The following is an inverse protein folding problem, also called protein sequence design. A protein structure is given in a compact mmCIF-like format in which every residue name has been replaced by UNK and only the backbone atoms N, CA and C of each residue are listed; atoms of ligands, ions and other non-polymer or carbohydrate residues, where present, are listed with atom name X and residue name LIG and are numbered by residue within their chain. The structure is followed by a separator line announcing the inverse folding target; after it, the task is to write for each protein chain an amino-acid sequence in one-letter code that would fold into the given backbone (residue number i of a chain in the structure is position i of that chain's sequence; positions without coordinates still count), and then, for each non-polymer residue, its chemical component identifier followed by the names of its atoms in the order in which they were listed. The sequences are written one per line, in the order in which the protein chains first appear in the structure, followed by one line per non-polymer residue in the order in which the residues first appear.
data_IF_268975140533
#
_entry.id   IF_268975140533
#
_cell.length_a   1.000
_cell.length_b   1.000
_cell.length_c   1.000
_cell.angle_alpha   90.00
_cell.angle_beta   90.00
_cell.angle_gamma   90.00
#
_symmetry.space_group_name_H-M   'P 1'
#
loop_
_entity.id
_entity.type
_entity.pdbx_description
1 polymer ?
#
# COMPACT_ATOMS: atom_id res chain seq x y z
N UNK A 1 -28.53 -16.40 -24.04
CA UNK A 1 -28.04 -15.39 -23.69
C UNK A 1 -26.99 -15.21 -24.83
N UNK A 2 -26.86 -14.34 -25.45
CA UNK A 2 -25.67 -14.01 -27.24
C UNK A 2 -24.85 -13.49 -26.70
N UNK A 3 -25.08 -12.23 -25.71
CA UNK A 3 -24.00 -10.84 -25.95
C UNK A 3 -23.91 -11.09 -24.44
N UNK A 4 -22.45 -10.39 -24.05
CA UNK A 4 -21.91 -9.97 -22.65
C UNK A 4 -21.15 -8.48 -23.00
N UNK A 5 -21.76 -7.77 -22.29
CA UNK A 5 -20.74 -6.36 -21.92
C UNK A 5 -20.08 -6.29 -20.87
N UNK A 6 -18.46 -5.70 -21.04
CA UNK A 6 -17.85 -6.05 -20.43
C UNK A 6 -17.19 -4.39 -19.92
N UNK A 7 -16.90 -4.14 -18.69
CA UNK A 7 -16.20 -3.49 -18.22
C UNK A 7 -14.83 -3.51 -17.82
N UNK A 8 -14.05 -2.52 -18.07
CA UNK A 8 -12.37 -2.76 -17.91
C UNK A 8 -12.33 -1.32 -17.25
N UNK A 9 -10.99 -1.74 -16.54
CA UNK A 9 -10.69 -0.28 -15.54
C UNK A 9 -9.39 -0.91 -15.21
N UNK A 10 -8.21 0.61 -15.78
CA UNK A 10 -6.72 -0.03 -15.57
C UNK A 10 -6.47 -0.50 -14.00
N UNK A 11 -5.74 -0.86 -13.78
CA UNK A 11 -5.37 -0.48 -11.98
C UNK A 11 -3.81 -0.72 -12.18
N UNK A 12 -3.22 -0.36 -11.25
CA UNK A 12 -1.62 -0.50 -10.91
C UNK A 12 -0.88 -1.78 -11.36
N UNK A 13 -1.84 -3.21 -11.28
CA UNK A 13 -1.22 -4.19 -11.46
C UNK A 13 -1.46 -4.89 -12.95
N UNK A 14 -2.66 -4.58 -13.23
CA UNK A 14 -3.46 -5.11 -14.49
C UNK A 14 -3.94 -4.13 -15.60
N UNK A 15 -3.45 -3.88 -16.95
CA UNK A 15 -3.62 -2.91 -17.66
C UNK A 15 -4.85 -3.45 -18.35
N UNK A 16 -5.77 -2.38 -19.20
CA UNK A 16 -6.89 -2.57 -19.96
C UNK A 16 -7.00 -3.55 -20.92
N UNK A 17 -5.56 -3.92 -21.85
CA UNK A 17 -5.41 -4.19 -22.86
C UNK A 17 -5.54 -6.13 -22.01
N UNK A 18 -4.86 -6.47 -21.23
CA UNK A 18 -4.67 -7.85 -20.58
C UNK A 18 -6.10 -7.94 -20.24
N UNK A 19 -6.72 -7.02 -19.76
CA UNK A 19 -7.93 -7.50 -19.20
C UNK A 19 -9.20 -7.20 -20.70
N UNK A 20 -8.71 -7.12 -21.43
CA UNK A 20 -9.46 -7.33 -22.72
C UNK A 20 -9.24 -8.28 -23.40
N UNK A 21 -8.10 -8.95 -23.23
CA UNK A 21 -7.82 -10.00 -23.42
C UNK A 21 -8.36 -11.34 -23.27
N UNK A 22 -8.15 -11.32 -21.62
CA UNK A 22 -8.74 -12.21 -20.63
C UNK A 22 -10.32 -12.73 -20.89
N UNK A 23 -10.90 -10.97 -21.26
CA UNK A 23 -12.68 -11.38 -20.82
C UNK A 23 -12.97 -11.87 -22.27
N UNK A 24 -12.41 -11.32 -23.54
CA UNK A 24 -12.47 -11.65 -24.74
C UNK A 24 -12.49 -13.44 -25.05
N UNK A 25 -11.43 -13.60 -24.49
CA UNK A 25 -11.37 -15.05 -24.60
C UNK A 25 -12.10 -16.16 -23.22
N UNK A 26 -12.79 -15.22 -22.55
CA UNK A 26 -13.78 -15.80 -22.02
C UNK A 26 -14.72 -16.20 -22.51
N UNK A 27 -15.53 -15.02 -23.12
CA UNK A 27 -16.47 -14.67 -23.96
C UNK A 27 -16.70 -15.92 -25.00
N UNK A 28 -15.57 -15.83 -25.84
CA UNK A 28 -15.35 -16.97 -27.28
C UNK A 28 -15.71 -18.37 -26.48
N UNK A 29 -14.92 -18.94 -25.57
CA UNK A 29 -15.21 -20.12 -24.85
C UNK A 29 -16.66 -20.25 -24.89
N UNK A 30 -17.44 -19.72 -24.56
CA UNK A 30 -18.92 -19.20 -24.27
C UNK A 30 -19.81 -19.05 -25.44
N UNK A 31 -19.48 -18.84 -26.38
CA UNK A 31 -20.08 -18.26 -27.56
C UNK A 31 -20.67 -16.76 -27.87
N UNK A 32 -20.38 -16.22 -26.69
CA UNK A 32 -20.73 -14.73 -26.46
C UNK A 32 -19.80 -13.18 -27.14
N UNK A 33 -20.74 -12.93 -28.14
CA UNK A 33 -20.57 -11.59 -28.47
C UNK A 33 -20.36 -10.39 -27.50
N UNK A 34 -19.09 -10.00 -27.29
CA UNK A 34 -18.81 -8.79 -26.77
C UNK A 34 -18.66 -7.67 -26.88
N UNK A 35 -19.53 -6.27 -26.06
CA UNK A 35 -19.29 -5.05 -26.11
C UNK A 35 -18.60 -4.80 -24.89
N UNK A 36 -17.47 -3.68 -25.43
CA UNK A 36 -16.44 -3.66 -24.25
C UNK A 36 -16.66 -2.17 -23.69
N UNK A 37 -16.73 -1.33 -22.73
CA UNK A 37 -16.56 -0.41 -21.67
C UNK A 37 -15.99 -0.11 -21.14
N UNK A 38 -15.08 0.99 -21.68
CA UNK A 38 -13.24 1.24 -20.77
C UNK A 38 -13.67 2.55 -19.89
N UNK A 39 -12.68 2.75 -18.94
CA UNK A 39 -12.95 3.86 -17.81
C UNK A 39 -13.04 5.46 -18.53
N UNK A 40 -13.90 5.97 -18.44
CA UNK A 40 -14.14 7.42 -18.46
C UNK A 40 -14.98 7.88 -17.05
N UNK A 41 -14.92 9.39 -16.94
CA UNK A 41 -15.77 9.93 -16.51
C UNK A 41 -17.34 9.28 -15.67
N UNK A 42 -17.56 9.28 -17.37
CA UNK A 42 -19.19 8.59 -17.15
C UNK A 42 -19.21 7.41 -17.29
N UNK A 43 -18.27 6.71 -17.81
CA UNK A 43 -18.76 5.48 -18.56
C UNK A 43 -18.73 4.18 -17.70
N UNK A 44 -18.71 4.29 -16.33
CA UNK A 44 -19.36 3.16 -15.57
C UNK A 44 -20.80 3.33 -15.13
N UNK A 45 -21.47 4.28 -16.09
CA UNK A 45 -22.55 4.69 -15.26
C UNK A 45 -23.41 3.84 -16.20
N UNK A 46 -22.32 4.46 -17.37
CA UNK A 46 -23.24 4.80 -19.40
C UNK A 46 -23.32 2.89 -19.16
N UNK A 47 -22.09 1.90 -18.89
CA UNK A 47 -22.00 0.64 -19.13
C UNK A 47 -23.30 -0.36 -18.04
N UNK A 48 -23.37 0.58 -16.58
CA UNK A 48 -24.67 -0.05 -15.67
C UNK A 48 -26.01 0.09 -16.59
N UNK A 49 -26.05 0.76 -17.15
CA UNK A 49 -27.58 1.56 -18.00
C UNK A 49 -27.21 0.54 -19.28
N UNK A 50 -26.40 0.52 -19.90
CA UNK A 50 -26.59 -0.50 -20.98
C UNK A 50 -26.75 -2.41 -20.53
N UNK A 51 -26.40 -2.38 -19.68
CA UNK A 51 -26.46 -3.90 -19.31
C UNK A 51 -27.98 -4.55 -19.23
N UNK A 52 -28.45 -5.35 -20.16
CA UNK A 52 -29.65 -5.66 -20.24
C UNK A 52 -29.90 -7.55 -19.33
N UNK A 53 -31.25 -7.42 -19.65
CA UNK A 53 -31.71 -9.10 -18.33
C UNK A 53 -31.57 -10.04 -19.21
N UNK A 54 -31.27 -9.86 -20.54
CA UNK A 54 -30.72 -11.20 -21.74
C UNK A 54 -29.47 -11.42 -21.89
N UNK A 55 -28.08 -10.63 -21.05
CA UNK A 55 -26.88 -10.47 -21.44
C UNK A 55 -26.30 -10.49 -20.16
N UNK A 56 -24.67 -10.95 -20.32
CA UNK A 56 -23.91 -11.47 -18.97
C UNK A 56 -23.48 -10.00 -19.41
N UNK A 57 -22.86 -9.34 -17.93
CA UNK A 57 -22.25 -8.36 -17.24
C UNK A 57 -20.62 -9.11 -16.81
N UNK A 58 -19.89 -9.02 -17.85
CA UNK A 58 -18.54 -9.68 -17.75
C UNK A 58 -17.88 -8.61 -16.71
N UNK A 59 -16.78 -9.10 -15.99
CA UNK A 59 -15.78 -8.33 -15.14
C UNK A 59 -14.46 -8.87 -15.56
N UNK A 60 -13.28 -8.38 -15.91
CA UNK A 60 -12.26 -9.21 -15.83
C UNK A 60 -12.36 -9.50 -14.58
N UNK A 61 -11.86 -9.08 -13.17
CA UNK A 61 -12.22 -9.38 -12.07
C UNK A 61 -13.90 -8.05 -11.07
N UNK A 62 -14.06 -8.81 -10.59
CA UNK A 62 -15.24 -8.35 -9.56
C UNK A 62 -14.55 -7.22 -8.78
N UNK A 63 -13.27 -6.68 -8.33
CA UNK A 63 -12.81 -5.81 -7.37
C UNK A 63 -12.43 -4.55 -8.13
N UNK A 64 -12.56 -4.56 -9.97
CA UNK A 64 -12.38 -3.45 -10.88
C UNK A 64 -13.68 -2.25 -10.63
N UNK A 65 -14.45 -3.15 -9.94
CA UNK A 65 -16.35 -2.45 -10.10
C UNK A 65 -16.51 -0.93 -8.68
N UNK A 66 -15.33 -1.66 -7.82
CA UNK A 66 -15.41 -0.35 -6.46
C UNK A 66 -14.53 1.02 -6.81
N UNK A 67 -15.22 2.03 -6.57
CA UNK A 67 -14.52 3.13 -6.95
C UNK A 67 -14.16 3.97 -5.19
N UNK A 68 -12.96 4.12 -5.37
CA UNK A 68 -11.78 4.69 -4.08
C UNK A 68 -12.33 5.86 -3.74
N UNK A 69 -12.65 6.60 -5.02
CA UNK A 69 -12.66 8.68 -5.04
C UNK A 69 -14.42 8.59 -4.65
N UNK A 70 -15.14 7.96 -4.70
CA UNK A 70 -16.22 8.16 -4.37
C UNK A 70 -16.80 8.84 -2.95
N UNK A 71 -18.27 8.93 -2.77
CA UNK A 71 -18.67 9.44 -1.57
C UNK A 71 -19.04 8.55 -0.21
N UNK A 72 -18.72 7.05 -0.99
CA UNK A 72 -18.74 5.48 -0.05
C UNK A 72 -17.38 4.78 0.27
N UNK A 73 -17.16 4.12 1.03
CA UNK A 73 -16.21 2.69 1.17
C UNK A 73 -16.28 2.05 -0.51
N UNK A 74 -15.24 1.72 -0.68
CA UNK A 74 -15.32 0.96 -1.86
C UNK A 74 -15.67 -0.50 -1.86
N UNK A 75 -15.85 -0.95 -0.39
CA UNK A 75 -16.40 -2.32 -0.07
C UNK A 75 -17.77 -2.04 -0.48
N UNK A 76 -18.73 -1.00 0.13
CA UNK A 76 -19.64 -0.62 0.22
C UNK A 76 -20.29 -0.19 -1.27
N UNK A 77 -19.57 0.36 -2.37
CA UNK A 77 -19.41 0.72 -3.40
C UNK A 77 -19.58 -0.76 -4.30
N UNK A 78 -18.70 -1.30 -4.14
CA UNK A 78 -18.32 -3.06 -4.76
C UNK A 78 -20.01 -3.64 -4.43
N UNK A 79 -20.28 -3.48 -3.27
CA UNK A 79 -21.83 -4.42 -2.89
C UNK A 79 -23.03 -4.02 -3.43
N UNK A 80 -23.22 -2.60 -3.49
CA UNK A 80 -24.37 -1.68 -4.19
C UNK A 80 -24.17 -2.38 -5.80
N UNK A 81 -23.18 -2.27 -6.51
CA UNK A 81 -23.23 -2.38 -8.29
C UNK A 81 -23.23 -3.36 -8.22
N UNK A 82 -22.57 -4.31 -7.25
CA UNK A 82 -22.74 -5.93 -7.88
C UNK A 82 -24.45 -6.29 -7.75
N UNK A 83 -24.80 -5.63 -6.47
CA UNK A 83 -26.76 -5.96 -6.89
C UNK A 83 -27.38 -4.48 -7.32
N UNK A 84 -27.34 -3.74 -8.01
CA UNK A 84 -27.78 -3.06 -9.38
C UNK A 84 -27.33 -3.84 -10.45
N UNK A 85 -26.30 -4.76 -10.62
CA UNK A 85 -25.76 -5.61 -11.57
C UNK A 85 -26.72 -6.85 -11.63
N UNK A 86 -26.97 -7.14 -10.38
CA UNK A 86 -27.65 -8.37 -10.48
C UNK A 86 -28.86 -7.94 -11.08
N UNK A 87 -29.86 -7.40 -10.37
CA UNK A 87 -30.93 -6.87 -10.87
C UNK A 87 -31.38 -6.56 -12.40
N UNK A 88 -29.80 -6.58 -13.02
CA UNK A 88 -30.29 -5.74 -14.48
C UNK A 88 -29.85 -6.79 -15.54
N UNK A 89 -29.16 -7.13 -15.12
CA UNK A 89 -27.86 -8.45 -15.95
C UNK A 89 -28.82 -9.89 -15.74
N UNK A 90 -28.77 -10.46 -17.15
CA UNK A 90 -29.24 -12.22 -16.81
C UNK A 90 -28.18 -12.66 -15.90
N UNK A 91 -26.66 -12.88 -15.99
CA UNK A 91 -26.14 -13.06 -15.45
C UNK A 91 -24.83 -12.10 -14.85
N UNK A 92 -24.10 -11.82 -14.19
CA UNK A 92 -22.93 -11.09 -13.66
C UNK A 92 -21.59 -12.50 -13.51
N UNK A 93 -20.85 -11.68 -14.01
CA UNK A 93 -19.30 -12.88 -14.18
C UNK A 93 -18.24 -12.06 -13.78
N UNK A 94 -17.26 -12.83 -13.18
CA UNK A 94 -15.71 -12.76 -13.04
C UNK A 94 -14.93 -14.08 -13.68
N UNK A 95 -14.24 -13.14 -14.60
CA UNK A 95 -13.43 -14.08 -15.90
C UNK A 95 -12.46 -14.54 -15.40
N UNK A 96 -11.94 -14.05 -14.59
CA UNK A 96 -10.35 -14.55 -13.40
C UNK A 96 -10.38 -15.84 -13.13
N UNK A 97 -11.83 -15.67 -12.20
CA UNK A 97 -12.19 -16.82 -11.11
C UNK A 97 -13.34 -17.95 -12.12
N UNK A 98 -13.65 -17.65 -13.44
CA UNK A 98 -14.09 -18.57 -14.06
C UNK A 98 -15.96 -18.52 -12.82
N UNK A 99 -16.56 -17.26 -12.61
CA UNK A 99 -17.36 -17.72 -11.60
C UNK A 99 -18.49 -16.79 -12.20
N UNK A 100 -19.57 -17.31 -11.80
CA UNK A 100 -20.88 -16.12 -12.05
C UNK A 100 -21.85 -16.48 -11.07
N UNK A 101 -23.04 -15.24 -11.31
CA UNK A 101 -23.70 -15.22 -10.56
C UNK A 101 -24.76 -16.33 -10.19
N UNK A 102 -24.61 -17.49 -11.12
CA UNK A 102 -25.24 -18.56 -10.91
C UNK A 102 -24.83 -19.56 -9.98
N UNK A 103 -23.57 -19.17 -10.06
CA UNK A 103 -22.70 -20.33 -9.48
C UNK A 103 -22.76 -20.25 -7.86
N UNK A 104 -23.49 -20.28 -6.78
CA UNK A 104 -23.58 -20.49 -5.78
C UNK A 104 -22.16 -19.99 -4.72
N UNK A 105 -22.09 -20.93 -4.16
CA UNK A 105 -20.59 -20.72 -3.89
C UNK A 105 -19.54 -20.05 -4.34
N UNK A 106 -19.13 -20.70 -5.60
CA UNK A 106 -17.90 -20.19 -6.41
C UNK A 106 -18.17 -18.63 -6.67
N UNK A 107 -19.63 -18.19 -6.41
CA UNK A 107 -19.67 -16.97 -6.85
C UNK A 107 -19.58 -15.89 -5.46
N UNK A 108 -19.51 -16.69 -4.24
CA UNK A 108 -19.39 -16.05 -2.76
C UNK A 108 -18.01 -16.12 -3.06
N UNK A 109 -17.23 -16.68 -3.13
CA UNK A 109 -15.95 -16.77 -3.44
C UNK A 109 -15.28 -15.76 -4.09
N UNK A 110 -15.65 -15.78 -4.94
CA UNK A 110 -15.11 -14.31 -6.22
C UNK A 110 -15.31 -13.35 -5.42
N UNK A 111 -16.78 -12.60 -4.63
CA UNK A 111 -17.06 -11.79 -4.23
C UNK A 111 -15.87 -11.60 -2.58
N UNK A 112 -15.69 -12.54 -2.24
CA UNK A 112 -14.66 -12.56 -0.62
C UNK A 112 -13.42 -12.29 -1.27
N UNK A 113 -12.95 -12.76 -2.69
CA UNK A 113 -11.87 -12.48 -2.98
C UNK A 113 -11.44 -10.66 -3.36
N UNK A 114 -12.46 -10.44 -4.19
CA UNK A 114 -12.27 -9.07 -4.56
C UNK A 114 -12.65 -7.72 -3.02
N UNK A 115 -13.71 -8.44 -2.40
CA UNK A 115 -13.58 -7.82 -1.02
C UNK A 115 -12.21 -7.48 0.02
N UNK A 116 -10.99 -8.87 -0.28
CA UNK A 116 -10.11 -9.12 0.05
C UNK A 116 -9.05 -8.28 -0.24
N UNK A 117 -8.98 -7.92 -2.07
CA UNK A 117 -8.27 -7.25 -2.75
C UNK A 117 -8.48 -5.68 -2.30
N UNK A 118 -10.07 -5.20 -2.19
CA UNK A 118 -10.28 -3.82 -1.69
C UNK A 118 -9.74 -3.62 -0.37
N UNK A 119 -9.87 -4.23 0.82
CA UNK A 119 -9.32 -4.32 1.86
C UNK A 119 -7.85 -3.78 1.84
N UNK A 120 -7.38 -4.78 0.76
CA UNK A 120 -5.54 -4.60 0.79
C UNK A 120 -5.33 -3.32 0.02
N UNK A 121 -6.01 -2.52 -0.44
CA UNK A 121 -5.54 -1.10 -0.82
C UNK A 121 -5.48 -1.44 -2.38
N UNK A 122 -6.02 -2.57 -2.92
CA UNK A 122 -5.47 -3.03 -4.48
C UNK A 122 -4.68 -3.18 -5.06
N UNK A 123 -3.57 -3.20 -4.25
CA UNK A 123 -2.11 -3.91 -4.46
C UNK A 123 -2.17 -5.45 -4.16
N UNK A 124 -1.20 -6.10 -4.87
CA UNK A 124 -1.14 -7.53 -4.87
C UNK A 124 -0.72 -7.47 -3.22
N UNK A 125 -1.28 -8.38 -2.39
CA UNK A 125 -0.86 -8.89 -1.35
C UNK A 125 0.86 -8.80 -0.96
N UNK A 126 1.48 -8.22 -0.55
CA UNK A 126 2.68 -7.67 -0.55
C UNK A 126 3.67 -8.80 0.31
N UNK A 127 4.53 -9.31 -0.19
CA UNK A 127 5.04 -10.70 -0.27
C UNK A 127 6.00 -10.18 0.89
N UNK A 128 5.84 -10.97 1.75
CA UNK A 128 6.76 -10.76 3.48
C UNK A 128 8.18 -10.28 3.36
N UNK A 129 8.70 -10.74 1.76
CA UNK A 129 9.77 -9.87 1.68
C UNK A 129 9.68 -8.30 1.50
N UNK A 130 8.78 -8.58 0.36
CA UNK A 130 8.28 -7.36 -0.04
C UNK A 130 8.03 -6.05 1.43
N UNK A 131 7.03 -6.60 2.16
CA UNK A 131 6.61 -5.84 3.52
C UNK A 131 7.68 -5.20 4.59
N UNK A 132 8.95 -6.47 4.03
CA UNK A 132 9.94 -6.51 5.39
C UNK A 132 11.03 -4.94 4.36
N UNK A 133 10.95 -5.07 3.12
CA UNK A 133 11.89 -4.23 2.49
C UNK A 133 11.59 -2.41 2.56
N UNK A 134 10.07 -2.73 2.66
CA UNK A 134 9.34 -1.08 2.60
C UNK A 134 9.53 -0.93 4.59
N UNK A 135 9.25 -1.83 5.17
CA UNK A 135 9.87 -1.70 6.66
C UNK A 135 11.45 -1.17 7.06
N UNK A 136 12.06 -1.88 6.03
CA UNK A 136 13.23 -1.04 5.93
C UNK A 136 13.53 0.24 5.58
N UNK A 137 13.13 0.16 4.26
CA UNK A 137 12.97 1.63 3.62
C UNK A 137 12.47 2.68 4.49
N UNK A 138 11.16 2.39 5.11
CA UNK A 138 10.60 3.61 5.82
C UNK A 138 11.34 3.70 7.37
N UNK A 139 12.11 2.76 7.82
CA UNK A 139 12.99 2.95 8.65
C UNK A 139 14.45 3.36 8.28
N UNK A 140 14.71 3.59 7.41
CA UNK A 140 15.84 4.48 6.81
C UNK A 140 15.51 5.57 6.95
N UNK A 141 14.49 6.10 6.05
CA UNK A 141 13.88 7.39 5.98
C UNK A 141 14.19 7.82 7.28
N UNK A 142 13.80 7.14 8.38
CA UNK A 142 13.35 7.89 9.85
C UNK A 142 14.35 8.19 10.35
N UNK A 143 15.76 7.02 9.85
CA UNK A 143 16.88 7.07 10.51
C UNK A 143 17.59 8.50 9.88
N UNK A 144 17.44 8.51 8.63
CA UNK A 144 18.06 9.55 8.22
C UNK A 144 17.64 11.03 7.99
N UNK A 145 16.34 11.40 8.94
CA UNK A 145 15.63 12.08 9.94
C UNK A 145 15.61 12.35 11.15
N UNK A 146 16.62 10.85 11.80
CA UNK A 146 16.48 11.36 12.88
C UNK A 146 17.38 12.24 13.25
N UNK A 147 17.86 13.15 14.96
CA UNK A 147 18.41 13.59 15.23
C UNK A 147 19.47 13.41 15.02
N UNK A 148 19.84 11.72 15.50
CA UNK A 148 21.11 10.89 15.92
C UNK A 148 21.99 10.81 14.44
N UNK A 149 21.38 11.22 13.53
CA UNK A 149 21.66 11.05 11.94
C UNK A 149 22.56 12.23 11.74
N UNK A 150 21.28 13.42 11.47
CA UNK A 150 21.79 14.68 11.47
C UNK A 150 23.14 15.04 12.06
N UNK A 151 23.22 14.49 13.60
CA UNK A 151 24.35 14.72 14.19
C UNK A 151 25.71 13.80 14.52
N UNK A 152 25.58 12.81 13.58
CA UNK A 152 26.36 11.90 12.71
C UNK A 152 27.02 12.14 11.48
N UNK A 153 26.17 12.90 10.72
CA UNK A 153 26.87 13.96 9.56
C UNK A 153 28.25 14.22 9.71
N UNK A 154 28.55 14.50 8.53
CA UNK A 154 30.00 15.27 8.48
C UNK A 154 29.88 16.57 8.50
N UNK A 155 28.32 17.59 8.27
CA UNK A 155 28.05 18.89 8.20
C UNK A 155 28.06 19.35 9.98
N UNK A 156 28.01 18.17 11.03
CA UNK A 156 27.84 18.58 12.28
C UNK A 156 29.11 17.89 12.80
N UNK A 157 30.26 17.44 12.43
CA UNK A 157 31.39 17.02 12.94
C UNK A 157 31.92 17.66 13.46
N UNK A 158 32.43 18.82 13.80
CA UNK A 158 33.39 19.74 13.96
C UNK A 158 32.43 20.61 15.17
N UNK A 159 30.83 21.02 14.90
CA UNK A 159 30.41 21.01 16.11
C UNK A 159 30.03 19.90 17.13
N UNK A 160 29.72 18.22 16.50
CA UNK A 160 30.05 17.23 17.60
C UNK A 160 31.31 16.96 18.30
N UNK A 161 32.12 17.40 17.83
CA UNK A 161 33.53 17.04 18.40
C UNK A 161 34.11 18.08 19.37
N UNK A 162 33.33 19.51 19.13
CA UNK A 162 33.35 20.26 19.93
C UNK A 162 32.77 20.73 21.28
N UNK A 163 31.59 19.71 20.90
CA UNK A 163 30.57 19.67 22.15
C UNK A 163 30.84 17.93 23.01
N UNK A 164 31.36 17.58 22.19
CA UNK A 164 32.32 15.96 22.65
C UNK A 164 33.29 16.42 23.89
N UNK A 165 34.02 17.51 23.36
CA UNK A 165 35.53 17.50 24.37
C UNK A 165 34.83 18.33 25.35
N UNK A 166 34.05 19.47 25.30
CA UNK A 166 33.93 20.24 26.19
C UNK A 166 32.84 19.94 27.30
N UNK A 167 31.59 18.77 26.52
CA UNK A 167 30.34 18.67 27.62
C UNK A 167 30.85 17.20 27.52
N UNK A 168 30.53 16.53 27.13
CA UNK A 168 30.56 15.12 26.83
C UNK A 168 31.32 14.03 27.45
N UNK A 169 32.43 14.07 27.35
CA UNK A 169 33.69 13.48 28.22
C UNK A 169 34.07 14.60 29.50
N UNK A 170 34.01 15.30 29.65
CA UNK A 170 34.59 16.07 30.26
C UNK A 170 33.67 16.22 31.80
N UNK A 171 34.52 15.04 32.32
CA UNK A 171 34.13 14.41 33.75
C UNK A 171 34.54 15.46 34.93
N UNK A 172 35.16 16.23 34.95
CA UNK A 172 35.73 17.33 36.00
C UNK A 172 34.57 18.41 36.00
N UNK A 173 34.21 18.85 34.64
CA UNK A 173 33.60 19.91 34.81
C UNK A 173 31.57 19.09 35.02
N UNK A 174 31.40 17.53 34.91
CA UNK A 174 30.36 17.35 34.39
C UNK A 174 30.56 15.79 35.37
N UNK A 175 29.83 15.87 36.59
CA UNK A 175 29.87 14.77 37.25
C UNK A 175 29.44 13.54 36.37
N UNK A 176 28.17 13.81 35.86
CA UNK A 176 27.37 12.80 35.82
C UNK A 176 26.75 13.27 34.34
N UNK A 177 25.98 12.10 33.21
CA UNK A 177 25.46 12.39 32.29
C UNK A 177 24.04 13.34 32.03
N UNK A 178 23.47 13.63 33.12
CA UNK A 178 22.45 14.48 33.63
C UNK A 178 22.82 15.69 33.14
N UNK A 179 23.88 16.42 34.36
CA UNK A 179 24.41 17.20 34.38
C UNK A 179 25.07 17.96 32.88
N UNK A 180 25.79 16.95 32.05
CA UNK A 180 26.21 17.06 30.90
C UNK A 180 25.18 17.52 29.74
N UNK A 181 23.99 16.82 30.14
CA UNK A 181 22.58 16.67 29.06
C UNK A 181 22.02 17.97 29.29
N UNK A 182 22.16 18.97 30.08
CA UNK A 182 21.58 20.05 30.45
C UNK A 182 22.03 21.13 29.36
N UNK A 183 23.61 21.15 29.09
CA UNK A 183 24.48 22.00 28.56
C UNK A 183 24.33 21.59 27.20
N UNK A 184 24.27 20.50 26.65
CA UNK A 184 23.72 20.59 25.06
C UNK A 184 22.60 21.18 24.45
N UNK A 185 22.84 21.67 23.28
CA UNK A 185 21.55 22.47 22.77
C UNK A 185 20.16 21.95 22.99
N UNK A 186 19.52 22.21 22.81
CA UNK A 186 17.97 21.81 23.00
C UNK A 186 17.85 20.74 22.34
N UNK A 187 17.82 20.43 20.90
CA UNK A 187 18.02 19.31 20.10
C UNK A 187 18.09 17.97 20.47
N UNK A 188 19.45 17.94 21.30
CA UNK A 188 19.96 17.12 21.77
C UNK A 188 19.66 16.95 23.71
N UNK A 189 19.11 18.19 24.12
CA UNK A 189 18.83 18.08 25.79
C UNK A 189 17.44 16.81 25.16
N UNK A 190 16.89 16.90 24.60
CA UNK A 190 15.48 16.02 24.73
C UNK A 190 15.90 14.54 24.33
N UNK A 191 17.22 14.06 23.83
CA UNK A 191 17.90 12.91 23.62
C UNK A 191 17.59 11.74 24.77
N UNK A 192 18.00 10.59 24.57
CA UNK A 192 17.87 9.71 26.07
C UNK A 192 19.38 9.45 25.64
N UNK A 193 19.98 9.11 26.94
CA UNK A 193 21.34 8.95 27.30
C UNK A 193 22.09 7.72 26.41
N UNK A 194 21.11 6.98 25.96
CA UNK A 194 21.78 5.83 24.41
C UNK A 194 21.79 6.41 22.98
N UNK A 195 20.96 7.30 23.09
CA UNK A 195 20.87 8.36 21.69
C UNK A 195 22.12 9.04 21.49
N UNK A 196 22.61 9.67 22.81
CA UNK A 196 23.86 10.82 23.06
C UNK A 196 25.10 9.99 23.02
N UNK A 197 25.41 8.72 23.38
CA UNK A 197 26.36 7.98 23.09
C UNK A 197 26.64 7.42 22.07
N UNK A 198 25.69 7.25 20.93
CA UNK A 198 25.82 6.94 19.99
C UNK A 198 26.62 7.96 18.64
N UNK A 199 26.27 9.40 19.30
CA UNK A 199 26.37 10.67 18.40
C UNK A 199 27.94 11.10 18.73
N UNK A 200 28.43 10.94 20.31
CA UNK A 200 29.33 11.00 21.02
C UNK A 200 30.21 10.27 21.48
N UNK A 201 29.99 8.92 21.61
CA UNK A 201 30.93 7.79 22.42
C UNK A 201 30.76 7.70 23.50
N UNK A 202 31.18 6.56 23.81
CA UNK A 202 31.39 6.66 25.70
C UNK A 202 31.45 7.66 26.64
N UNK A 203 31.20 8.13 27.82
CA UNK A 203 31.45 9.59 28.21
C UNK A 203 32.90 9.14 28.89
N UNK A 204 33.31 8.10 29.57
CA UNK A 204 34.35 7.85 30.07
C UNK A 204 35.09 6.90 28.55
N UNK A 205 36.31 7.78 28.62
CA UNK A 205 37.01 6.94 27.21
C UNK A 205 37.63 5.85 27.22
N UNK A 206 36.56 4.87 28.06
CA UNK A 206 37.58 3.47 27.81
C UNK A 206 36.90 2.77 26.07
N UNK A 207 38.15 3.31 25.20
CA UNK A 207 38.53 2.70 24.52
C UNK A 207 38.06 0.73 24.30
N UNK A 208 37.79 0.32 23.53
CA UNK A 208 37.06 -1.09 23.55
C UNK A 208 38.40 -1.45 22.85
N UNK A 209 39.56 -2.57 23.80
CA UNK A 209 40.65 -3.25 23.87
C UNK A 209 39.88 -3.69 22.15
N UNK A 210 41.03 -4.06 20.84
CA UNK A 210 40.55 -4.70 19.77
C UNK A 210 40.24 -6.32 20.31
N UNK A 211 39.63 -6.90 19.93
CA UNK A 211 39.20 -8.42 20.18
C UNK A 211 40.18 -9.34 19.36
N UNK A 212 41.28 -9.68 19.87
CA UNK A 212 42.32 -10.97 19.40
C UNK A 212 41.24 -11.72 19.21
#
# INVERSE_FOLDING_TARGET
MRTARAWLRATPAWTEDEQEELVRDWCARRGLAVVIYRESKAARSMWLKAVRGTEAAVLPRLDILAQRDGKRSPSADLTITLDDLRSRAGVVADATLDATSADGGRWQDAIAAALGIIRAGGGRPLTKSQARAMARKSTDLRRARSTVALWKSEAKAKERERLRKRVWINTVAFVNWVSARAELPDALRELERRSLERIFGGRTGKTRRPKT
#
